data_IF_019539932936
#
_entry.id   IF_019539932936
#
_cell.length_a   1.000
_cell.length_b   1.000
_cell.length_c   1.000
_cell.angle_alpha   90.00
_cell.angle_beta   90.00
_cell.angle_gamma   90.00
#
_symmetry.space_group_name_H-M   'P 1'
#
loop_
_entity.id
_entity.type
_entity.pdbx_description
1 polymer ?
#
# COMPACT_ATOMS: atom_id res chain seq x y z
N UNK A 1 24.26 -40.14 -37.76
CA UNK A 1 25.07 -38.84 -36.60
C UNK A 1 24.98 -39.37 -35.72
N UNK A 2 25.00 -39.61 -34.64
CA UNK A 2 26.84 -39.77 -33.74
C UNK A 2 27.11 -37.77 -33.78
N UNK A 3 27.26 -37.62 -32.42
CA UNK A 3 27.58 -36.41 -31.87
C UNK A 3 28.36 -35.70 -31.51
N UNK A 4 29.49 -34.78 -31.46
CA UNK A 4 29.61 -34.72 -30.26
C UNK A 4 29.38 -33.82 -29.22
N UNK A 5 29.41 -33.78 -28.17
CA UNK A 5 29.86 -33.69 -26.70
C UNK A 5 30.70 -32.42 -26.19
N UNK A 6 30.94 -32.37 -25.03
CA UNK A 6 31.32 -31.72 -23.89
C UNK A 6 32.12 -30.01 -23.26
N UNK A 7 31.73 -30.10 -22.36
CA UNK A 7 32.97 -29.24 -21.34
C UNK A 7 32.47 -28.05 -21.11
N UNK A 8 31.68 -27.70 -19.94
CA UNK A 8 32.35 -26.96 -18.94
C UNK A 8 33.51 -27.49 -17.97
N UNK A 9 34.51 -26.62 -17.31
CA UNK A 9 34.31 -25.35 -16.95
C UNK A 9 35.52 -24.53 -16.79
N UNK A 10 35.56 -23.02 -16.35
CA UNK A 10 36.26 -22.67 -15.65
C UNK A 10 35.95 -20.85 -15.32
N UNK A 11 35.84 -20.50 -14.30
CA UNK A 11 35.90 -19.23 -13.68
C UNK A 11 36.92 -18.32 -13.74
N UNK A 12 37.06 -16.79 -14.01
CA UNK A 12 37.38 -15.80 -14.19
C UNK A 12 36.75 -14.82 -13.06
N UNK A 13 37.68 -14.44 -11.92
CA UNK A 13 37.29 -13.63 -10.84
C UNK A 13 36.94 -12.15 -10.78
N UNK A 14 36.16 -11.34 -10.41
CA UNK A 14 36.91 -10.43 -9.70
C UNK A 14 36.16 -9.35 -10.90
N UNK A 15 35.40 -8.31 -10.30
CA UNK A 15 35.14 -6.97 -9.87
C UNK A 15 33.96 -6.50 -9.10
N UNK A 16 34.50 -6.16 -7.43
CA UNK A 16 33.51 -5.85 -6.93
C UNK A 16 33.70 -4.11 -6.76
N UNK A 17 32.88 -3.40 -7.63
CA UNK A 17 32.43 -2.23 -6.49
C UNK A 17 30.54 -1.72 -6.69
N UNK A 18 30.49 -1.02 -5.69
CA UNK A 18 29.10 -0.83 -4.88
C UNK A 18 28.67 0.18 -5.80
N UNK A 19 27.47 -0.09 -5.67
CA UNK A 19 26.56 1.32 -5.94
C UNK A 19 24.69 1.00 -6.21
N UNK A 20 23.83 1.13 -5.82
CA UNK A 20 22.50 1.64 -6.00
C UNK A 20 22.03 0.29 -5.41
N UNK A 21 20.74 0.39 -4.30
CA UNK A 21 19.91 -0.59 -4.48
C UNK A 21 18.50 0.30 -4.75
N UNK A 22 18.15 -0.08 -6.26
CA UNK A 22 16.88 0.87 -6.86
C UNK A 22 16.35 -0.44 -7.79
N UNK A 23 14.84 -0.77 -7.12
CA UNK A 23 13.75 -1.20 -7.19
C UNK A 23 13.06 -2.39 -5.98
N UNK A 24 12.45 -1.67 -5.29
CA UNK A 24 11.85 -2.83 -4.09
C UNK A 24 10.97 -3.33 -5.69
N UNK A 25 11.18 -4.45 -6.03
CA UNK A 25 9.67 -5.38 -6.02
C UNK A 25 8.48 -4.69 -5.56
N UNK A 26 7.42 -4.35 -6.58
CA UNK A 26 5.82 -4.17 -6.10
C UNK A 26 5.65 -5.66 -5.54
N UNK A 27 6.01 -6.15 -4.89
CA UNK A 27 5.09 -7.42 -4.83
C UNK A 27 3.48 -7.35 -4.76
N UNK A 28 3.33 -7.07 -5.96
CA UNK A 28 1.70 -7.89 -6.02
C UNK A 28 0.92 -8.28 -4.78
N UNK A 29 0.21 -7.32 -4.00
CA UNK A 29 -0.07 -7.79 -3.25
C UNK A 29 -1.39 -9.21 -3.49
N UNK A 30 -1.50 -10.54 -2.91
CA UNK A 30 -2.23 -11.01 -3.08
C UNK A 30 -3.39 -10.45 -2.91
N UNK A 31 -4.06 -10.03 -3.68
CA UNK A 31 -5.74 -9.22 -3.15
C UNK A 31 -6.42 -10.82 -3.03
N UNK A 32 -7.35 -10.78 -2.05
CA UNK A 32 -8.47 -12.08 -2.07
C UNK A 32 -9.51 -11.72 -2.61
N UNK A 33 -9.71 -12.22 -4.07
CA UNK A 33 -10.82 -11.77 -4.54
C UNK A 33 -12.32 -12.25 -3.80
N UNK A 34 -13.15 -10.81 -3.77
CA UNK A 34 -14.49 -11.04 -2.90
C UNK A 34 -14.50 -10.20 -1.82
N UNK A 35 -12.57 -9.77 -1.06
CA UNK A 35 -12.58 -9.13 -0.21
C UNK A 35 -12.11 -7.35 -0.48
N UNK A 36 -12.20 -7.71 -1.84
CA UNK A 36 -11.59 -6.12 -2.27
C UNK A 36 -12.48 -4.81 -1.76
N UNK A 37 -12.32 -3.48 -1.62
CA UNK A 37 -13.27 -2.59 -1.52
C UNK A 37 -13.49 -1.95 -2.77
N UNK A 38 -14.65 -1.82 -2.80
CA UNK A 38 -15.16 -1.11 -4.11
C UNK A 38 -15.72 -2.22 -5.19
N UNK A 39 -17.15 -2.44 -5.48
CA UNK A 39 -17.21 -2.85 -6.68
C UNK A 39 -18.16 -1.90 -7.03
N UNK A 40 -18.25 -1.58 -8.92
CA UNK A 40 -18.57 -0.24 -9.36
C UNK A 40 -19.74 -1.28 -10.30
N UNK A 41 -21.04 -0.10 -10.56
CA UNK A 41 -21.83 -0.70 -11.17
C UNK A 41 -21.76 0.24 -12.62
N UNK A 42 -22.22 -0.15 -13.23
CA UNK A 42 -22.56 1.32 -14.57
C UNK A 42 -23.73 1.67 -14.62
N UNK A 43 -23.61 3.45 -14.76
CA UNK A 43 -24.70 4.10 -15.07
C UNK A 43 -26.34 3.56 -15.75
N UNK A 44 -26.08 3.18 -16.99
CA UNK A 44 -26.61 2.80 -18.04
C UNK A 44 -27.51 1.26 -17.56
N UNK A 45 -26.74 0.56 -16.23
CA UNK A 45 -27.60 -0.58 -15.79
C UNK A 45 -28.63 -0.35 -14.72
N UNK A 46 -28.59 1.31 -14.77
CA UNK A 46 -29.47 2.31 -13.26
C UNK A 46 -30.76 2.98 -13.47
N UNK A 47 -30.52 3.57 -14.77
CA UNK A 47 -31.02 4.52 -15.25
C UNK A 47 -32.16 3.65 -16.56
N UNK A 48 -32.91 3.03 -15.70
CA UNK A 48 -34.47 3.45 -16.79
C UNK A 48 -34.62 4.81 -17.92
N UNK A 49 -35.16 4.74 -18.46
CA UNK A 49 -35.01 5.71 -19.82
C UNK A 49 -36.09 6.90 -19.25
N UNK A 50 -36.30 7.54 -18.05
CA UNK A 50 -37.20 8.33 -17.82
C UNK A 50 -36.57 8.97 -16.74
N UNK A 51 -35.68 9.12 -15.95
CA UNK A 51 -34.90 9.97 -15.36
C UNK A 51 -33.58 11.03 -16.06
N UNK A 52 -33.80 11.93 -16.84
CA UNK A 52 -32.66 12.94 -16.92
C UNK A 52 -32.05 12.60 -15.73
N UNK A 53 -30.69 12.77 -15.26
CA UNK A 53 -30.00 13.42 -14.56
C UNK A 53 -29.29 14.52 -14.82
N UNK A 54 -30.09 15.29 -15.69
CA UNK A 54 -29.55 16.67 -15.98
C UNK A 54 -30.80 17.22 -14.82
N UNK A 55 -30.23 17.50 -13.60
CA UNK A 55 -30.58 18.42 -12.52
C UNK A 55 -30.29 19.62 -13.87
N UNK A 56 -30.99 20.67 -13.15
CA UNK A 56 -30.36 22.54 -13.86
C UNK A 56 -29.65 23.09 -13.35
N UNK A 57 -28.54 22.20 -13.08
CA UNK A 57 -26.88 22.59 -12.66
C UNK A 57 -26.18 21.60 -12.84
N UNK A 58 -25.82 21.65 -13.94
CA UNK A 58 -24.98 20.19 -14.62
C UNK A 58 -23.77 20.23 -14.22
N UNK A 59 -23.70 18.68 -12.84
CA UNK A 59 -22.07 18.19 -13.12
C UNK A 59 -22.79 16.89 -13.92
N UNK A 60 -21.40 16.40 -14.46
CA UNK A 60 -20.64 15.49 -14.79
C UNK A 60 -21.48 14.62 -14.30
N UNK A 61 -22.24 13.30 -14.92
CA UNK A 61 -22.73 11.95 -14.23
C UNK A 61 -21.43 11.18 -14.25
N UNK A 62 -21.08 10.94 -12.97
CA UNK A 62 -19.93 9.87 -13.21
C UNK A 62 -20.75 8.24 -14.01
N UNK A 63 -20.03 7.85 -14.84
CA UNK A 63 -20.28 6.84 -15.86
C UNK A 63 -20.30 5.41 -15.00
N UNK A 64 -19.73 5.63 -13.86
CA UNK A 64 -20.20 4.18 -12.54
C UNK A 64 -20.18 4.68 -11.52
N UNK A 65 -20.78 4.08 -10.81
CA UNK A 65 -21.41 4.62 -9.59
C UNK A 65 -21.19 3.30 -8.58
N UNK A 66 -20.61 3.42 -7.56
CA UNK A 66 -20.66 2.09 -6.00
C UNK A 66 -21.70 1.16 -6.08
N UNK A 67 -21.27 0.42 -5.90
CA UNK A 67 -22.06 -0.96 -5.61
C UNK A 67 -23.24 -0.48 -4.82
N UNK A 68 -22.46 -0.33 -3.46
CA UNK A 68 -22.57 0.32 -2.02
C UNK A 68 -23.77 1.30 -2.15
N UNK A 69 -23.65 2.46 -2.82
CA UNK A 69 -24.67 3.71 -2.69
C UNK A 69 -26.08 2.66 -3.56
N UNK A 70 -25.97 1.83 -4.42
CA UNK A 70 -26.95 1.05 -5.41
C UNK A 70 -27.85 0.52 -4.55
N UNK A 71 -26.88 -0.11 -3.78
CA UNK A 71 -28.00 -0.85 -2.51
C UNK A 71 -28.53 -0.60 -1.86
N UNK A 72 -27.63 0.46 -0.86
CA UNK A 72 -28.49 1.38 0.28
C UNK A 72 -29.82 2.01 -0.52
N UNK A 73 -29.70 2.74 -1.73
CA UNK A 73 -31.19 3.35 -2.42
C UNK A 73 -32.00 2.51 -2.58
N UNK A 74 -31.88 0.90 -3.02
CA UNK A 74 -32.54 0.15 -2.80
C UNK A 74 -33.33 -0.59 -1.66
N UNK A 75 -32.42 -0.32 -0.96
CA UNK A 75 -32.80 -1.06 0.18
C UNK A 75 -33.86 0.37 1.02
N UNK A 76 -33.46 1.69 0.66
CA UNK A 76 -34.96 2.73 1.33
C UNK A 76 -36.33 2.39 0.65
N UNK A 77 -35.80 2.13 -0.60
CA UNK A 77 -36.94 1.99 -1.78
C UNK A 77 -37.68 0.93 -1.68
N UNK A 78 -37.66 0.08 -0.23
CA UNK A 78 -38.42 -1.24 -0.46
C UNK A 78 -37.53 -2.23 0.07
N UNK A 79 -36.29 -2.66 -0.37
CA UNK A 79 -36.01 -3.99 -0.14
C UNK A 79 -35.42 -4.02 1.52
N UNK A 80 -35.72 -2.93 2.00
CA UNK A 80 -35.28 -2.99 3.64
C UNK A 80 -36.76 -4.13 3.88
N UNK A 81 -37.95 -4.24 3.62
CA UNK A 81 -39.09 -4.97 3.97
C UNK A 81 -38.75 -6.54 3.66
N UNK A 82 -38.20 -6.90 2.38
CA UNK A 82 -37.70 -8.37 2.17
C UNK A 82 -36.72 -8.69 3.26
N UNK A 83 -35.85 -7.93 3.71
CA UNK A 83 -34.65 -8.08 4.51
C UNK A 83 -34.79 -7.94 5.78
N UNK A 84 -35.90 -7.55 6.44
CA UNK A 84 -36.27 -7.51 7.46
C UNK A 84 -35.73 -8.69 7.98
N UNK A 85 -35.30 -8.71 9.84
CA UNK A 85 -35.01 -7.64 10.17
C UNK A 85 -33.08 -7.52 10.17
N UNK A 86 -32.86 -8.53 8.81
CA UNK A 86 -31.68 -7.59 8.51
C UNK A 86 -31.04 -5.80 8.36
N UNK A 87 -30.67 -5.44 8.71
CA UNK A 87 -29.91 -3.91 8.32
C UNK A 87 -28.54 -4.24 7.07
N UNK A 88 -28.82 -2.96 6.53
CA UNK A 88 -27.87 -2.67 5.92
C UNK A 88 -26.71 -1.43 6.22
N UNK A 89 -26.11 -1.66 6.13
CA UNK A 89 -24.73 -0.37 6.35
C UNK A 89 -24.81 0.24 5.35
N UNK A 90 -24.82 1.83 5.29
CA UNK A 90 -25.03 2.95 4.57
C UNK A 90 -23.81 3.23 3.80
N UNK A 91 -22.81 2.39 4.64
CA UNK A 91 -21.03 3.19 3.53
C UNK A 91 -20.87 2.11 2.58
N UNK A 92 -21.21 0.88 3.01
CA UNK A 92 -20.72 -0.63 2.47
C UNK A 92 -21.85 -1.24 1.78
N UNK A 93 -23.16 -0.44 1.69
CA UNK A 93 -24.02 -1.20 1.34
C UNK A 93 -24.32 -3.26 1.35
N UNK A 94 -23.66 -3.17 2.54
CA UNK A 94 -23.35 -4.71 3.24
C UNK A 94 -24.11 -5.29 4.68
N UNK A 95 -24.88 -6.20 4.88
CA UNK A 95 -25.57 -7.03 5.56
C UNK A 95 -24.78 -6.96 6.85
N UNK A 96 -25.27 -6.29 8.27
CA UNK A 96 -24.51 -6.66 9.43
C UNK A 96 -23.65 -5.66 9.79
N UNK A 97 -22.63 -5.92 10.40
CA UNK A 97 -21.33 -5.03 10.94
C UNK A 97 -20.79 -4.72 9.64
N UNK A 98 -19.81 -3.68 10.08
CA UNK A 98 -19.31 -3.22 8.24
C UNK A 98 -17.42 -3.68 9.04
N UNK A 99 -17.03 -4.00 7.82
CA UNK A 99 -15.77 -4.70 7.41
C UNK A 99 -14.77 -3.86 6.56
N UNK A 100 -13.88 -3.44 7.39
CA UNK A 100 -12.83 -2.70 6.56
C UNK A 100 -12.02 -3.78 5.82
N UNK A 101 -12.48 -3.88 4.76
CA UNK A 101 -11.63 -5.12 4.09
C UNK A 101 -10.14 -4.15 3.57
N UNK A 102 -9.96 -2.99 3.07
CA UNK A 102 -8.59 -2.54 2.78
C UNK A 102 -7.67 -3.28 4.05
N UNK A 103 -8.25 -3.00 5.12
CA UNK A 103 -7.43 -2.82 6.19
C UNK A 103 -7.52 -4.61 6.52
N UNK A 104 -8.31 -4.91 6.39
CA UNK A 104 -8.03 -6.65 6.67
C UNK A 104 -7.45 -7.33 5.42
N UNK A 105 -7.01 -6.88 4.29
CA UNK A 105 -6.56 -7.28 3.22
C UNK A 105 -5.01 -7.14 3.61
N UNK A 106 -4.73 -5.78 4.39
CA UNK A 106 -3.26 -5.10 4.81
C UNK A 106 -2.78 -6.23 5.60
N UNK A 107 -3.69 -6.50 6.24
CA UNK A 107 -2.94 -7.50 7.99
C UNK A 107 -3.21 -8.85 7.42
N UNK A 108 -4.05 -9.36 6.14
CA UNK A 108 -3.79 -10.92 5.76
C UNK A 108 -2.72 -10.83 4.74
N UNK A 109 -2.19 -9.75 4.27
CA UNK A 109 -0.38 -9.87 3.44
C UNK A 109 0.74 -9.60 3.98
N UNK A 110 0.35 -9.20 5.18
CA UNK A 110 1.55 -9.10 6.10
C UNK A 110 1.68 -9.90 7.25
N UNK A 111 0.71 -10.74 7.30
CA UNK A 111 0.46 -11.77 8.57
C UNK A 111 2.07 -12.50 7.91
N UNK A 112 2.56 -13.07 9.00
CA UNK A 112 3.87 -13.86 8.84
C UNK A 112 3.78 -15.44 8.85
N UNK A 113 4.37 -15.87 7.69
CA UNK A 113 3.97 -17.14 7.14
C UNK A 113 3.14 -18.01 7.02
N UNK A 114 2.05 -18.39 6.50
CA UNK A 114 1.44 -19.40 6.26
C UNK A 114 0.08 -19.34 7.72
N UNK A 115 -0.75 -18.64 7.03
CA UNK A 115 -2.06 -18.62 8.00
C UNK A 115 -2.32 -20.12 8.05
N UNK A 116 -2.95 -20.50 8.91
CA UNK A 116 -3.28 -21.86 9.49
C UNK A 116 -5.00 -22.16 8.29
N UNK A 117 -5.16 -23.29 8.36
CA UNK A 117 -5.95 -23.61 7.26
C UNK A 117 -7.43 -22.74 7.48
N UNK A 118 -7.74 -22.38 9.01
CA UNK A 118 -9.20 -22.44 9.53
C UNK A 118 -9.25 -20.51 8.89
N UNK A 119 -8.22 -20.02 8.87
CA UNK A 119 -8.11 -18.87 8.41
C UNK A 119 -8.41 -18.55 7.07
N UNK A 120 -7.85 -19.35 6.67
CA UNK A 120 -7.93 -19.34 5.04
C UNK A 120 -9.64 -19.72 4.30
N UNK A 121 -9.73 -20.47 5.06
CA UNK A 121 -11.48 -21.11 4.63
C UNK A 121 -12.20 -20.13 5.34
N UNK A 122 -12.07 -19.52 6.62
CA UNK A 122 -12.70 -18.26 7.52
C UNK A 122 -13.16 -17.51 6.31
N UNK A 123 -12.39 -16.08 5.80
CA UNK A 123 -11.81 -15.39 5.12
C UNK A 123 -12.43 -15.66 3.20
N UNK A 124 -12.33 -17.67 3.14
CA UNK A 124 -12.46 -17.64 1.86
C UNK A 124 -14.40 -17.86 1.67
N UNK A 125 -14.59 -18.18 2.74
CA UNK A 125 -16.27 -18.45 3.03
C UNK A 125 -16.82 -16.85 3.10
N UNK A 126 -16.20 -15.92 3.71
CA UNK A 126 -16.62 -14.78 3.76
C UNK A 126 -16.66 -13.95 2.61
N UNK A 127 -15.46 -14.16 1.87
CA UNK A 127 -15.43 -13.72 0.14
C UNK A 127 -16.49 -13.99 -0.67
N UNK A 128 -16.69 -15.56 -0.95
CA UNK A 128 -17.45 -16.13 -1.52
C UNK A 128 -18.86 -15.72 -1.01
N UNK A 129 -19.54 -15.58 0.34
CA UNK A 129 -20.52 -15.11 0.87
C UNK A 129 -20.61 -13.37 0.30
N UNK A 130 -19.87 -12.81 0.25
CA UNK A 130 -20.29 -11.78 0.01
C UNK A 130 -20.15 -11.25 -1.50
N UNK A 131 -19.74 -12.51 -2.36
CA UNK A 131 -19.65 -12.49 -3.85
C UNK A 131 -21.28 -12.32 -4.23
N UNK A 132 -21.65 -13.55 -3.52
CA UNK A 132 -23.07 -14.52 -3.55
C UNK A 132 -24.26 -13.63 -3.17
N UNK A 133 -23.66 -12.68 -1.97
CA UNK A 133 -24.98 -11.88 -1.54
C UNK A 133 -25.57 -10.96 -2.81
N UNK A 134 -24.04 -10.02 -3.42
CA UNK A 134 -23.66 -9.12 -4.50
C UNK A 134 -24.23 -9.79 -5.50
N UNK A 135 -24.26 -10.86 -6.01
CA UNK A 135 -24.68 -11.25 -7.48
C UNK A 135 -26.59 -11.24 -7.22
N UNK A 136 -26.86 -12.04 -6.45
CA UNK A 136 -28.25 -12.29 -5.93
C UNK A 136 -29.03 -11.12 -5.58
N UNK A 137 -28.52 -9.48 -4.91
CA UNK A 137 -28.37 -8.66 -5.20
C UNK A 137 -28.97 -8.12 -6.43
N UNK A 138 -28.12 -7.91 -7.38
CA UNK A 138 -28.64 -7.65 -8.79
C UNK A 138 -29.47 -8.49 -9.44
N UNK A 139 -29.27 -9.91 -9.35
CA UNK A 139 -30.31 -10.38 -9.60
C UNK A 139 -31.82 -10.48 -9.29
N UNK A 140 -32.15 -9.96 -8.34
CA UNK A 140 -33.52 -9.27 -7.63
C UNK A 140 -33.85 -8.06 -8.19
N UNK A 141 -32.62 -7.16 -8.08
CA UNK A 141 -32.69 -6.14 -9.03
C UNK A 141 -33.70 -5.90 -10.30
N UNK A 142 -32.82 -6.53 -10.99
CA UNK A 142 -33.25 -6.98 -12.42
C UNK A 142 -34.79 -7.66 -12.81
N UNK A 143 -35.10 -8.43 -12.10
CA UNK A 143 -36.52 -9.41 -11.93
C UNK A 143 -37.18 -8.31 -11.40
N UNK A 144 -37.08 -7.53 -10.18
CA UNK A 144 -37.76 -6.34 -10.09
C UNK A 144 -38.33 -4.96 -10.69
N UNK A 145 -37.48 -4.82 -11.40
CA UNK A 145 -37.64 -3.38 -12.33
C UNK A 145 -38.42 -5.03 -13.59
N UNK A 146 -38.09 -5.58 -13.71
CA UNK A 146 -39.12 -6.14 -15.49
C UNK A 146 -40.16 -6.56 -14.59
N UNK A 147 -40.42 -7.01 -13.39
CA UNK A 147 -42.53 -6.87 -12.41
C UNK A 147 -42.69 -5.92 -12.68
N UNK A 148 -42.31 -4.69 -12.44
CA UNK A 148 -42.46 -3.40 -12.60
C UNK A 148 -43.28 -2.96 -14.11
N UNK A 149 -42.21 -3.01 -14.84
CA UNK A 149 -42.18 -2.43 -16.30
C UNK A 149 -43.49 -3.29 -16.69
N UNK A 150 -43.31 -4.53 -16.88
CA UNK A 150 -44.58 -5.75 -17.55
C UNK A 150 -45.83 -5.24 -16.32
N UNK A 151 -46.16 -4.80 -15.64
CA UNK A 151 -47.39 -4.25 -14.62
C UNK A 151 -47.54 -3.78 -15.09
N UNK A 152 -46.59 -2.72 -15.27
CA UNK A 152 -47.18 -1.27 -15.90
C UNK A 152 -47.74 -1.24 -17.61
N UNK A 153 -46.73 -2.36 -17.87
CA UNK A 153 -47.48 -2.80 -19.52
C UNK A 153 -48.72 -3.16 -19.47
N UNK A 154 -49.05 -4.14 -18.51
CA UNK A 154 -51.05 -4.45 -18.46
C UNK A 154 -51.50 -3.49 -17.99
N UNK A 155 -51.55 -2.77 -17.27
CA UNK A 155 -52.18 -1.98 -16.95
C UNK A 155 -52.32 -0.65 -18.09
N UNK A 156 -51.55 -0.66 -19.22
CA UNK A 156 -51.69 0.18 -20.32
C UNK A 156 -52.43 -0.35 -21.10
N UNK A 157 -52.47 -1.36 -21.27
CA UNK A 157 -52.96 -2.20 -22.40
C UNK A 157 -54.31 -2.64 -21.72
N UNK A 158 -54.60 -3.02 -20.82
CA UNK A 158 -56.36 -3.12 -20.00
C UNK A 158 -56.85 -1.89 -20.02
N UNK A 159 -56.09 -0.40 -19.88
CA UNK A 159 -57.11 0.68 -20.03
C UNK A 159 -57.35 1.07 -21.50
N UNK A 160 -56.40 0.75 -22.61
CA UNK A 160 -56.56 0.63 -24.06
C UNK A 160 -58.03 -0.37 -24.31
N UNK A 161 -58.03 -1.62 -23.67
CA UNK A 161 -59.14 -2.58 -24.11
C UNK A 161 -60.40 -1.75 -23.54
N UNK A 162 -60.30 -1.22 -22.29
CA UNK A 162 -61.73 -0.66 -21.59
C UNK A 162 -62.19 0.95 -22.74
N UNK A 163 -60.96 1.33 -23.60
CA UNK A 163 -61.18 2.19 -24.07
C UNK A 163 -62.16 2.12 -25.73
N UNK A 164 -61.31 0.79 -25.96
CA UNK A 164 -61.91 0.15 -27.48
C UNK A 164 -63.00 0.07 -27.27
N UNK A 165 -63.69 -0.66 -25.94
CA UNK A 165 -65.08 -1.27 -25.70
C UNK A 165 -65.88 -0.19 -25.79
N UNK A 166 -65.45 1.20 -24.61
CA UNK A 166 -66.40 2.09 -24.73
C UNK A 166 -66.51 2.86 -26.09
N UNK A 167 -65.41 2.90 -26.75
CA UNK A 167 -65.25 3.95 -28.29
C UNK A 167 -64.79 2.99 -29.56
N UNK A 168 -65.68 1.68 -30.00
CA UNK A 168 -65.02 0.94 -31.26
C UNK A 168 -65.11 1.98 -32.46
N UNK A 169 -65.82 2.49 -32.33
CA UNK A 169 -65.83 3.48 -33.83
C UNK A 169 -64.53 4.35 -33.99
N UNK A 170 -63.50 4.36 -32.86
CA UNK A 170 -62.48 5.10 -32.88
C UNK A 170 -61.42 4.21 -33.76
N UNK A 171 -61.27 3.06 -33.89
CA UNK A 171 -60.54 2.15 -33.65
C UNK A 171 -60.70 1.18 -35.51
N UNK A 172 -59.47 0.69 -35.86
CA UNK A 172 -59.60 -0.59 -36.60
C UNK A 172 -60.34 -1.34 -36.31
N UNK A 173 -60.58 -2.45 -37.47
CA UNK A 173 -61.20 -3.74 -37.37
C UNK A 173 -59.98 -4.37 -36.81
N UNK A 174 -60.47 -5.11 -35.93
CA UNK A 174 -59.45 -6.33 -35.11
C UNK A 174 -58.65 -5.61 -33.90
N UNK A 175 -58.79 -4.25 -33.58
CA UNK A 175 -58.25 -3.49 -32.16
C UNK A 175 -58.51 -4.60 -31.45
N UNK A 176 -59.84 -4.60 -30.74
CA UNK A 176 -60.18 -5.52 -29.94
C UNK A 176 -59.74 -6.84 -29.42
N UNK A 177 -59.89 -7.40 -30.55
CA UNK A 177 -59.08 -8.79 -30.36
C UNK A 177 -57.82 -8.90 -30.32
N UNK A 178 -56.77 -8.36 -30.99
CA UNK A 178 -55.38 -7.82 -30.88
C UNK A 178 -55.02 -7.41 -29.35
N UNK A 179 -55.68 -6.22 -28.90
CA UNK A 179 -55.39 -5.66 -27.70
C UNK A 179 -55.66 -7.13 -26.58
N UNK A 180 -56.99 -7.85 -26.78
CA UNK A 180 -57.21 -8.77 -25.63
C UNK A 180 -56.41 -9.35 -25.96
N UNK A 181 -55.49 -10.37 -26.96
CA UNK A 181 -54.81 -11.27 -27.17
C UNK A 181 -53.52 -11.08 -26.50
N UNK A 182 -52.84 -9.55 -26.87
CA UNK A 182 -51.55 -9.00 -26.26
C UNK A 182 -52.25 -8.89 -24.31
N UNK A 183 -52.69 -8.66 -24.38
CA UNK A 183 -53.46 -8.00 -22.73
C UNK A 183 -52.91 -9.88 -21.96
N UNK A 184 -53.81 -10.75 -22.64
CA UNK A 184 -53.52 -12.33 -22.37
C UNK A 184 -52.12 -12.79 -21.75
N UNK A 185 -51.56 -12.01 -22.58
CA UNK A 185 -49.91 -12.94 -23.02
C UNK A 185 -49.26 -12.19 -22.12
N UNK A 186 -49.34 -10.49 -21.62
CA UNK A 186 -48.80 -9.82 -20.86
C UNK A 186 -49.17 -10.17 -19.80
N UNK A 187 -50.61 -10.45 -18.91
CA UNK A 187 -50.71 -10.52 -18.08
C UNK A 187 -49.76 -12.43 -17.18
N UNK A 188 -49.95 -12.89 -18.20
CA UNK A 188 -48.74 -14.53 -18.27
C UNK A 188 -47.66 -14.43 -17.84
N UNK A 189 -46.99 -13.23 -18.80
CA UNK A 189 -45.63 -12.99 -18.21
C UNK A 189 -45.23 -12.34 -16.99
N UNK A 190 -46.77 -11.32 -16.71
CA UNK A 190 -46.63 -10.50 -15.32
C UNK A 190 -46.62 -12.25 -14.32
N UNK A 191 -47.36 -13.17 -14.27
CA UNK A 191 -47.38 -13.91 -13.74
C UNK A 191 -46.45 -14.90 -13.23
N UNK A 192 -45.89 -15.65 -14.68
CA UNK A 192 -44.35 -15.56 -14.19
C UNK A 192 -43.17 -15.16 -13.90
N UNK A 193 -42.82 -13.73 -14.18
CA UNK A 193 -42.28 -12.32 -13.39
C UNK A 193 -42.64 -12.58 -11.71
N UNK A 194 -43.61 -12.63 -11.31
CA UNK A 194 -43.96 -12.46 -10.06
C UNK A 194 -43.47 -13.62 -9.09
N UNK A 195 -43.54 -14.98 -9.91
CA UNK A 195 -42.71 -16.42 -9.29
C UNK A 195 -41.36 -16.03 -9.17
N UNK A 196 -40.90 -15.83 -10.19
CA UNK A 196 -39.67 -15.57 -10.06
C UNK A 196 -39.43 -14.27 -9.24
N UNK A 197 -39.70 -13.15 -8.72
CA UNK A 197 -39.37 -12.28 -8.21
C UNK A 197 -39.58 -12.90 -6.54
N UNK A 198 -40.58 -13.52 -6.07
CA UNK A 198 -40.08 -14.57 -5.17
C UNK A 198 -39.35 -15.15 -4.42
N UNK A 199 -38.47 -15.91 -5.74
CA UNK A 199 -37.76 -16.78 -5.69
C UNK A 199 -36.46 -15.94 -5.32
N UNK A 200 -36.42 -14.90 -5.91
CA UNK A 200 -35.49 -14.01 -5.95
C UNK A 200 -35.02 -13.13 -4.74
N UNK A 201 -36.51 -12.62 -4.10
CA UNK A 201 -36.40 -12.18 -2.89
C UNK A 201 -36.14 -13.31 -1.79
N UNK A 202 -36.48 -14.56 -1.78
CA UNK A 202 -36.55 -15.54 -1.03
C UNK A 202 -34.39 -15.83 -1.35
N UNK A 203 -33.95 -15.97 -2.10
CA UNK A 203 -32.84 -16.06 -2.17
C UNK A 203 -31.66 -15.06 -1.88
N UNK A 204 -32.08 -13.77 -2.25
CA UNK A 204 -31.48 -12.65 -1.47
C UNK A 204 -31.41 -12.50 -0.17
N UNK A 205 -32.62 -12.77 0.61
CA UNK A 205 -32.94 -13.01 1.81
C UNK A 205 -32.17 -14.09 2.67
N UNK A 206 -31.93 -15.27 2.13
CA UNK A 206 -30.63 -16.03 2.22
C UNK A 206 -29.29 -16.00 1.99
N UNK A 207 -29.03 -15.43 1.30
CA UNK A 207 -27.82 -15.09 1.14
C UNK A 207 -27.07 -13.63 1.42
N UNK A 208 -27.65 -13.38 2.52
CA UNK A 208 -27.86 -11.70 2.54
C UNK A 208 -27.38 -12.27 4.48
N UNK A 209 -28.22 -13.21 4.84
CA UNK A 209 -27.88 -13.94 6.01
C UNK A 209 -26.95 -14.96 6.10
N UNK A 210 -26.47 -15.27 5.06
CA UNK A 210 -25.35 -16.35 4.87
C UNK A 210 -24.09 -15.40 5.18
N UNK A 211 -24.50 -14.43 4.72
CA UNK A 211 -23.05 -12.90 4.77
C UNK A 211 -23.37 -12.52 5.93
N UNK A 212 -23.69 -12.65 6.82
CA UNK A 212 -23.83 -11.70 8.22
C UNK A 212 -23.57 -12.72 9.02
N UNK A 213 -23.70 -14.55 8.57
CA UNK A 213 -23.01 -15.26 9.48
C UNK A 213 -21.57 -15.15 9.18
N UNK A 214 -21.32 -15.41 7.58
CA UNK A 214 -19.63 -15.62 7.45
C UNK A 214 -19.11 -14.13 8.01
N UNK A 215 -19.68 -12.93 8.31
CA UNK A 215 -19.18 -12.32 9.12
C UNK A 215 -19.06 -12.38 10.46
N UNK A 216 -19.59 -13.18 11.18
CA UNK A 216 -19.68 -13.72 12.17
C UNK A 216 -18.62 -14.93 12.56
N UNK A 217 -18.69 -15.27 11.98
CA UNK A 217 -17.77 -16.50 11.49
C UNK A 217 -15.86 -16.13 11.76
N UNK A 218 -15.93 -15.39 10.62
CA UNK A 218 -14.76 -14.46 10.55
C UNK A 218 -14.47 -14.06 11.72
N UNK A 219 -15.55 -13.01 12.27
CA UNK A 219 -14.88 -12.07 13.64
C UNK A 219 -13.80 -12.45 14.74
N UNK A 220 -13.88 -13.46 14.82
CA UNK A 220 -12.86 -14.53 15.93
C UNK A 220 -11.37 -14.56 15.15
N UNK A 221 -11.41 -14.72 13.64
CA UNK A 221 -10.16 -14.82 13.13
C UNK A 221 -9.71 -13.19 12.63
N UNK A 222 -10.77 -12.57 12.46
CA UNK A 222 -10.22 -11.36 12.28
C UNK A 222 -9.50 -10.34 13.79
N UNK A 223 -10.00 -10.89 14.43
CA UNK A 223 -9.92 -10.38 15.68
C UNK A 223 -8.32 -10.86 16.36
N UNK A 224 -7.95 -12.06 16.34
CA UNK A 224 -6.46 -12.78 16.30
C UNK A 224 -5.68 -12.03 14.51
N UNK A 225 -5.69 -12.18 14.32
CA UNK A 225 -5.06 -11.20 13.06
C UNK A 225 -4.66 -9.82 13.37
N UNK A 226 -5.60 -9.08 13.80
CA UNK A 226 -5.64 -7.53 14.04
C UNK A 226 -4.30 -7.72 15.06
N UNK A 227 -4.31 -8.80 16.49
CA UNK A 227 -3.49 -8.88 17.68
C UNK A 227 -2.72 -9.24 17.21
N UNK A 228 -2.04 -9.84 16.65
CA UNK A 228 -0.73 -10.55 15.60
C UNK A 228 -0.23 -9.06 14.59
N UNK A 229 -1.14 -8.65 13.94
CA UNK A 229 -0.62 -7.65 13.35
C UNK A 229 0.09 -6.02 13.89
N UNK A 230 -0.85 -6.32 15.12
CA UNK A 230 -0.29 -4.93 15.79
C UNK A 230 1.05 -5.26 16.22
N UNK A 231 1.19 -6.19 16.98
CA UNK A 231 2.13 -7.49 17.46
C UNK A 231 3.58 -7.33 16.46
N UNK A 232 3.61 -7.36 15.38
CA UNK A 232 4.52 -7.62 14.28
C UNK A 232 4.47 -5.70 13.44
N UNK A 233 3.81 -4.84 14.03
CA UNK A 233 3.72 -3.31 13.73
C UNK A 233 4.94 -3.33 15.28
N UNK A 234 4.91 -3.18 16.57
CA UNK A 234 5.56 -2.91 17.54
C UNK A 234 6.84 -3.46 17.31
N UNK A 235 6.94 -5.13 17.31
CA UNK A 235 8.55 -5.73 16.91
C UNK A 235 9.52 -5.11 15.62
N UNK A 236 8.76 -4.73 14.77
CA UNK A 236 9.39 -3.71 13.45
C UNK A 236 9.46 -2.98 13.91
N UNK A 237 8.70 -1.70 15.07
CA UNK A 237 9.87 -0.38 15.60
C UNK A 237 10.68 -0.56 16.30
N UNK A 238 10.07 -1.57 17.38
CA UNK A 238 11.68 -2.16 17.86
C UNK A 238 12.94 -2.70 17.93
N UNK A 239 12.90 -3.26 16.35
CA UNK A 239 13.91 -4.04 15.47
C UNK A 239 14.52 -2.44 15.05
N UNK A 240 13.65 -1.39 14.45
CA UNK A 240 13.90 -0.36 13.74
C UNK A 240 14.34 0.74 14.67
N UNK A 241 14.44 0.86 15.92
CA UNK A 241 15.03 1.82 16.73
C UNK A 241 16.21 0.74 17.31
N UNK A 242 16.27 -0.53 18.03
CA UNK A 242 17.50 -1.15 17.44
C UNK A 242 19.06 -0.90 17.17
N UNK A 243 18.01 -0.69 15.38
CA UNK A 243 19.02 -0.70 14.67
C UNK A 243 19.54 1.09 14.38
N UNK A 244 19.10 1.89 14.53
CA UNK A 244 18.92 3.11 14.55
C UNK A 244 20.04 3.42 16.31
N UNK A 245 20.01 2.43 17.04
CA UNK A 245 20.94 2.56 18.44
C UNK A 245 22.08 1.87 18.02
N UNK A 246 22.53 0.68 17.40
CA UNK A 246 23.50 0.43 16.54
C UNK A 246 24.54 1.01 15.89
N UNK A 247 23.43 1.77 14.81
CA UNK A 247 24.41 2.87 14.00
C UNK A 247 24.82 3.79 14.55
N UNK A 248 24.18 4.37 15.56
CA UNK A 248 24.51 5.30 16.27
C UNK A 248 26.14 4.97 17.46
N UNK A 249 25.52 3.52 17.60
CA UNK A 249 27.20 2.88 18.80
C UNK A 249 28.35 3.26 17.75
N UNK A 250 27.53 2.47 16.80
CA UNK A 250 29.37 2.31 15.57
C UNK A 250 29.55 3.32 15.25
N UNK A 251 29.13 4.46 14.75
CA UNK A 251 29.72 6.05 14.47
C UNK A 251 30.17 6.49 16.06
N UNK A 252 29.57 6.55 17.25
CA UNK A 252 30.15 6.95 18.34
C UNK A 252 31.65 6.04 18.69
N UNK A 253 31.75 4.92 18.70
CA UNK A 253 32.90 3.75 18.61
C UNK A 253 34.00 4.47 17.36
N UNK A 254 33.31 4.69 16.09
CA UNK A 254 34.38 5.06 15.13
C UNK A 254 34.80 6.54 15.48
N UNK A 255 33.66 7.34 16.04
CA UNK A 255 34.52 8.76 16.37
C UNK A 255 35.89 9.00 18.05
N UNK A 256 35.53 8.20 18.70
CA UNK A 256 36.03 7.40 19.63
C UNK A 256 37.67 7.40 19.48
N UNK A 257 37.47 6.51 18.49
CA UNK A 257 38.72 5.73 17.72
C UNK A 257 39.71 6.60 17.28
N UNK A 258 38.61 7.60 16.35
CA UNK A 258 39.35 9.17 15.48
C UNK A 258 39.97 10.23 16.45
N UNK A 259 39.55 10.10 17.48
CA UNK A 259 40.06 11.23 18.90
C UNK A 259 41.32 10.58 18.90
N UNK A 260 40.79 9.50 19.63
CA UNK A 260 42.35 8.60 20.26
C UNK A 260 43.52 8.42 19.53
N UNK A 261 43.78 8.00 18.08
CA UNK A 261 44.08 8.65 16.78
C UNK A 261 44.92 9.60 16.88
N UNK A 262 44.16 10.37 16.87
CA UNK A 262 44.69 12.34 16.99
C UNK A 262 45.38 12.63 18.01
N UNK A 263 44.98 12.21 19.49
CA UNK A 263 45.68 12.50 20.09
C UNK A 263 47.28 11.68 19.82
N UNK A 264 47.37 10.17 19.62
CA UNK A 264 48.61 9.79 19.86
C UNK A 264 49.45 10.50 18.62
N UNK A 265 48.79 10.92 17.53
CA UNK A 265 49.37 11.41 16.68
C UNK A 265 50.11 12.91 17.12
N UNK A 266 49.32 13.42 17.85
CA UNK A 266 49.65 14.79 18.73
C UNK A 266 50.85 14.45 19.60
N UNK A 267 50.72 13.44 20.57
CA UNK A 267 52.11 12.90 21.33
C UNK A 267 52.99 12.75 20.46
N UNK A 268 52.68 11.90 19.46
CA UNK A 268 54.11 11.70 18.45
C UNK A 268 54.68 13.09 17.81
N UNK A 269 53.85 13.55 17.78
CA UNK A 269 54.99 15.32 16.64
C UNK A 269 55.55 16.46 17.92
N UNK A 270 54.59 16.52 19.11
CA UNK A 270 55.41 17.02 20.68
C UNK A 270 56.41 16.02 20.94
N UNK A 271 56.68 14.78 21.17
CA UNK A 271 57.95 13.93 21.12
C UNK A 271 59.18 14.10 20.22
N UNK A 272 58.91 14.47 18.93
CA UNK A 272 59.30 14.82 17.66
C UNK A 272 59.88 16.20 17.80
N UNK A 273 59.38 17.05 17.73
CA UNK A 273 59.64 18.65 18.00
C UNK A 273 60.34 18.29 19.36
N UNK A 274 60.31 18.25 20.78
CA UNK A 274 61.04 17.85 21.59
C UNK A 274 62.80 17.75 21.02
N UNK A 275 62.88 16.33 20.30
CA UNK A 275 63.73 15.62 20.27
C UNK A 275 64.02 16.90 18.83
N UNK A 276 64.04 17.53 18.10
CA UNK A 276 64.04 18.31 16.89
C UNK A 276 64.90 19.72 17.90
N UNK A 277 63.94 19.98 18.56
CA UNK A 277 64.44 21.63 19.63
C UNK A 277 65.68 20.94 20.61
N UNK A 278 65.97 19.55 20.74
CA UNK A 278 67.14 19.12 21.63
C UNK A 278 68.48 19.20 20.67
N UNK A 279 68.20 18.72 19.69
CA UNK A 279 69.12 18.99 19.04
C UNK A 279 70.08 19.96 18.14
N UNK A 280 68.65 21.32 17.65
CA UNK A 280 68.93 22.47 17.53
C UNK A 280 69.78 23.22 18.89
N UNK A 281 69.79 22.87 19.74
CA UNK A 281 69.59 23.60 21.15
C UNK A 281 71.89 23.12 20.80
N UNK A 282 71.91 21.67 21.41
CA UNK A 282 73.00 20.69 20.83
C UNK A 282 73.99 21.43 19.83
N UNK A 283 73.26 21.60 18.49
CA UNK A 283 74.04 22.52 17.50
C UNK A 283 74.66 23.52 17.87
N UNK A 284 73.41 24.96 18.05
CA UNK A 284 73.95 26.06 18.79
C UNK A 284 75.56 26.23 19.90
N UNK A 285 74.80 25.41 20.68
CA UNK A 285 76.01 25.58 21.62
C UNK A 285 77.42 24.37 21.31
N UNK A 286 77.63 24.29 19.74
CA UNK A 286 78.72 23.20 19.71
C UNK A 286 79.31 24.59 18.94
N UNK A 287 78.39 25.48 18.12
CA UNK A 287 78.99 26.63 17.19
C UNK A 287 79.31 27.79 18.31
N UNK A 288 78.78 28.20 19.47
CA UNK A 288 79.39 29.27 20.20
C UNK A 288 80.88 28.36 20.60
N UNK A 289 80.43 27.12 21.08
CA UNK A 289 81.95 26.50 21.88
C UNK A 289 83.44 26.98 20.45
N UNK A 290 82.81 26.54 19.44
CA UNK A 290 83.43 26.50 18.21
C UNK A 290 83.96 28.33 18.05
N UNK A 291 83.37 29.14 18.03
CA UNK A 291 83.34 30.71 17.98
C UNK A 291 84.37 30.91 19.20
N UNK A 292 84.27 30.09 20.47
CA UNK A 292 85.13 30.96 21.46
C UNK A 292 86.25 30.71 21.51
N UNK A 293 86.28 29.36 20.70
CA UNK A 293 87.61 28.66 20.63
C UNK A 293 88.92 29.08 19.24
N UNK A 294 87.94 29.99 18.16
CA UNK A 294 88.26 30.77 17.24
C UNK A 294 88.86 31.66 17.89
N UNK A 295 87.97 32.54 18.86
CA UNK A 295 88.35 33.62 19.25
C UNK A 295 89.37 34.03 20.12
N UNK A 296 89.60 32.29 21.20
CA UNK A 296 90.75 32.42 21.97
C UNK A 296 91.78 32.38 20.98
N UNK A 297 92.05 31.28 19.97
CA UNK A 297 92.93 31.48 18.60
C UNK A 297 93.65 32.59 18.28
N UNK A 298 92.70 33.59 17.49
CA UNK A 298 92.69 34.75 17.28
C UNK A 298 93.33 35.57 18.22
N UNK A 299 93.10 35.85 19.50
CA UNK A 299 93.56 36.45 20.88
C UNK A 299 94.80 36.16 20.87
N UNK A 300 95.18 34.73 20.81
CA UNK A 300 96.30 34.04 21.35
C UNK A 300 97.72 34.60 19.87
N UNK A 301 96.86 34.14 18.63
CA UNK A 301 97.46 35.13 17.47
C UNK A 301 98.26 36.37 17.49
N UNK A 302 97.19 37.12 18.05
CA UNK A 302 97.39 38.73 18.01
C UNK A 302 97.91 39.27 19.35
N UNK A 303 97.94 38.25 20.61
CA UNK A 303 99.02 38.30 21.29
C UNK A 303 100.95 38.21 20.90
N UNK A 304 100.76 36.96 20.39
CA UNK A 304 101.86 36.65 19.71
C UNK A 304 102.41 37.74 19.11
N UNK A 305 101.96 38.25 18.09
CA UNK A 305 102.35 39.13 16.79
C UNK A 305 102.57 40.31 17.65
N UNK A 306 101.81 40.50 18.29
CA UNK A 306 101.93 41.70 19.55
C UNK A 306 103.93 41.90 20.15
N UNK A 307 103.95 40.39 20.57
CA UNK A 307 105.05 40.40 21.35
C UNK A 307 106.30 40.40 20.17
N UNK A 308 106.40 39.92 19.29
CA UNK A 308 107.12 39.73 18.48
C UNK A 308 107.28 41.27 17.40
N UNK A 309 106.35 42.56 17.42
CA UNK A 309 106.78 43.46 17.33
C UNK A 309 107.39 44.24 18.48
N UNK A 310 107.32 43.75 19.47
CA UNK A 310 107.83 44.47 20.56
C UNK A 310 109.05 44.28 20.53
N UNK A 311 109.33 43.02 20.65
CA UNK A 311 110.51 42.52 20.48
C UNK A 311 111.53 43.03 19.06
N UNK A 312 111.21 43.18 17.86
CA UNK A 312 111.32 43.90 16.72
C UNK A 312 111.95 45.40 17.25
N UNK A 313 110.66 46.29 18.05
CA UNK A 313 111.00 47.12 18.42
C UNK A 313 112.36 47.11 19.12
N UNK A 314 112.12 46.75 20.32
CA UNK A 314 113.71 46.59 21.07
C UNK A 314 114.95 46.20 20.85
N UNK A 315 115.19 45.77 19.31
CA UNK A 315 115.85 45.33 18.52
C UNK A 315 116.30 46.80 17.81
N UNK A 316 115.79 47.67 17.49
CA UNK A 316 116.41 48.91 16.94
C UNK A 316 116.48 49.86 18.15
#
# INVERSE_FOLDING_TARGET
>A
MAGPSNMQPAAATGSVTPGIPKKSEKTKQKQIPGLETGYYASQRSFTSEFVPLERPFGGEVPATIPLSEVIWRDYENGTHAVLNPIRIDMQSGEPGHNINYEFLNKMIVNAPRALPDAFTNAFQVLAIARIRYYATHESYRKTKTALIESVATSQLLHNKHMDIDANPGHYGPNAAENTNSTLKKCIAECNELERQFEKSSASLKFHAAAFVKAKNDAGPFMAKLKEAYRKMQEDYLKAKEAKRLQLEKAENEKRQKAKAEKEKLAKQKLTRDKVVKARRQRADAAAKAHMELNARSWAEYLATRKRLKEEANAAN
#
